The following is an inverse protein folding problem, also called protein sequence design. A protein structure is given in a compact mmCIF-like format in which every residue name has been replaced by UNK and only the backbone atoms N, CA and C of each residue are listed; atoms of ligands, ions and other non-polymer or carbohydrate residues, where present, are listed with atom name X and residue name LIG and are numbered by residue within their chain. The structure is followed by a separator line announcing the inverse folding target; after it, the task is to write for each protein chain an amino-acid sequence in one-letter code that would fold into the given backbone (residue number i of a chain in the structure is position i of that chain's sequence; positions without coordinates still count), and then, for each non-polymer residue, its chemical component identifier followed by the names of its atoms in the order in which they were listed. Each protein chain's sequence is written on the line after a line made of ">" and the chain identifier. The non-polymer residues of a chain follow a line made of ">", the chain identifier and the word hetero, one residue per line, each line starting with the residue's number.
data_IF_691067585640
#
_entry.id   IF_691067585640
#
_cell.length_a   1.000
_cell.length_b   1.000
_cell.length_c   1.000
_cell.angle_alpha   90.00
_cell.angle_beta   90.00
_cell.angle_gamma   90.00
#
_symmetry.space_group_name_H-M   'P 1'
#
loop_
_entity.id
_entity.type
_entity.pdbx_description
1 polymer ?
#
# COMPACT_ATOMS: atom_id res chain seq x y z
N UNK A 1 -21.77 -9.68 8.63
CA UNK A 1 -21.06 -8.58 8.59
C UNK A 1 -20.00 -8.68 6.92
N UNK A 2 -18.89 -8.99 7.57
CA UNK A 2 -17.89 -9.18 6.23
C UNK A 2 -18.07 -10.34 5.49
N UNK A 3 -19.01 -11.39 6.00
CA UNK A 3 -19.16 -12.90 4.52
C UNK A 3 -19.89 -12.33 4.20
N UNK A 4 -21.52 -11.50 4.71
CA UNK A 4 -22.35 -10.46 3.52
C UNK A 4 -21.94 -9.70 2.88
N UNK A 5 -20.93 -8.49 2.93
CA UNK A 5 -19.88 -7.87 2.45
C UNK A 5 -19.36 -8.51 1.41
N UNK A 6 -18.42 -9.85 1.44
CA UNK A 6 -18.07 -10.31 0.80
C UNK A 6 -18.85 -11.10 -0.04
N UNK A 7 -19.90 -11.63 0.29
CA UNK A 7 -20.50 -12.31 -0.69
C UNK A 7 -21.45 -11.06 -1.86
N UNK A 8 -21.70 -9.84 -1.39
CA UNK A 8 -22.10 -8.80 -2.56
C UNK A 8 -20.54 -8.23 -3.21
N UNK A 9 -19.72 -8.17 -2.68
CA UNK A 9 -18.37 -7.51 -3.24
C UNK A 9 -18.20 -8.86 -4.53
N UNK A 10 -17.98 -9.74 -4.30
CA UNK A 10 -17.89 -11.16 -5.09
C UNK A 10 -18.90 -11.24 -5.95
N UNK A 11 -19.96 -10.93 -6.01
CA UNK A 11 -21.32 -11.19 -6.83
C UNK A 11 -20.79 -10.12 -7.87
N UNK A 12 -20.69 -11.80 -9.10
CA UNK A 12 -20.52 -11.23 -10.79
C UNK A 12 -21.83 -11.59 -11.21
N UNK A 13 -21.93 -10.36 -11.74
CA UNK A 13 -23.67 -10.34 -12.85
C UNK A 13 -22.83 -10.45 -13.90
N UNK A 14 -23.18 -11.66 -14.87
CA UNK A 14 -23.24 -12.54 -16.35
C UNK A 14 -24.10 -11.27 -16.67
N UNK A 15 -23.37 -10.44 -17.96
CA UNK A 15 -23.90 -9.54 -18.82
C UNK A 15 -23.67 -9.72 -20.53
N UNK A 16 -24.52 -10.22 -21.06
CA UNK A 16 -24.57 -10.66 -22.56
C UNK A 16 -24.77 -9.67 -23.18
N UNK A 17 -23.55 -9.25 -24.21
CA UNK A 17 -23.41 -7.88 -25.37
C UNK A 17 -23.51 -7.95 -26.44
N UNK A 18 -23.77 -7.19 -27.45
CA UNK A 18 -23.18 -7.23 -29.02
C UNK A 18 -21.85 -6.75 -28.56
N UNK A 19 -21.32 -6.26 -27.85
CA UNK A 19 -19.68 -5.39 -28.30
C UNK A 19 -18.67 -6.42 -28.13
N UNK A 20 -18.00 -6.26 -28.71
CA UNK A 20 -16.49 -6.99 -28.24
C UNK A 20 -15.97 -7.47 -27.47
N UNK A 21 -15.39 -8.64 -27.48
CA UNK A 21 -15.17 -9.34 -25.97
C UNK A 21 -13.87 -8.60 -25.24
N UNK A 22 -13.60 -7.74 -24.01
CA UNK A 22 -12.70 -7.66 -23.69
C UNK A 22 -11.72 -8.91 -23.29
N UNK A 23 -10.82 -8.10 -22.40
CA UNK A 23 -9.73 -9.12 -22.02
C UNK A 23 -10.76 -10.34 -20.93
N UNK A 24 -10.85 -11.33 -20.65
CA UNK A 24 -11.54 -12.19 -19.49
C UNK A 24 -13.16 -12.81 -20.14
N UNK A 25 -12.87 -11.91 -20.81
CA UNK A 25 -14.94 -11.96 -21.79
C UNK A 25 -14.62 -13.51 -22.63
N UNK A 26 -16.01 -14.05 -22.51
CA UNK A 26 -16.46 -15.28 -23.58
C UNK A 26 -17.03 -14.28 -24.97
N UNK A 27 -16.25 -14.63 -26.23
CA UNK A 27 -16.68 -14.70 -27.09
C UNK A 27 -17.75 -15.43 -27.49
N UNK A 28 -19.00 -14.52 -28.30
CA UNK A 28 -20.08 -15.30 -28.94
C UNK A 28 -20.05 -14.81 -30.51
N UNK A 29 -20.34 -15.95 -31.20
CA UNK A 29 -19.93 -16.28 -32.28
C UNK A 29 -21.32 -16.65 -32.44
N UNK A 30 -21.96 -15.92 -34.49
CA UNK A 30 -22.69 -16.92 -35.30
C UNK A 30 -22.57 -17.98 -35.91
N UNK A 31 -23.73 -18.47 -36.13
CA UNK A 31 -23.39 -20.17 -36.90
C UNK A 31 -22.16 -20.25 -38.24
N UNK A 32 -21.87 -18.98 -38.65
CA UNK A 32 -21.12 -18.49 -39.73
C UNK A 32 -19.54 -18.21 -39.03
N UNK A 33 -19.28 -18.13 -37.92
CA UNK A 33 -18.11 -17.34 -36.96
C UNK A 33 -18.27 -16.42 -37.20
N UNK A 34 -18.95 -15.77 -37.63
CA UNK A 34 -18.74 -14.21 -37.23
C UNK A 34 -19.18 -13.41 -35.90
N UNK A 35 -18.24 -12.75 -35.17
CA UNK A 35 -18.39 -12.24 -34.21
C UNK A 35 -19.65 -11.24 -33.94
N UNK A 36 -20.65 -12.19 -33.01
CA UNK A 36 -21.82 -11.49 -32.68
C UNK A 36 -22.19 -11.17 -31.41
N UNK A 37 -21.09 -11.23 -30.26
CA UNK A 37 -21.03 -10.22 -29.03
C UNK A 37 -20.09 -10.87 -28.27
N UNK A 38 -20.38 -10.66 -26.71
CA UNK A 38 -19.31 -11.20 -25.95
C UNK A 38 -20.17 -11.56 -24.63
N UNK A 39 -19.93 -12.33 -23.80
CA UNK A 39 -20.24 -12.43 -22.03
C UNK A 39 -18.73 -12.26 -21.72
N UNK A 40 -19.74 -10.99 -20.69
CA UNK A 40 -18.81 -10.70 -19.47
C UNK A 40 -19.27 -11.08 -18.20
N UNK A 41 -18.28 -10.85 -17.21
CA UNK A 41 -18.95 -11.03 -15.57
C UNK A 41 -18.45 -10.03 -14.75
N UNK A 42 -19.53 -9.60 -14.50
CA UNK A 42 -18.90 -7.85 -14.27
C UNK A 42 -18.81 -7.44 -12.51
N UNK A 43 -18.35 -7.00 -11.87
CA UNK A 43 -19.15 -6.85 -10.47
C UNK A 43 -20.36 -5.35 -10.83
N UNK A 44 -21.14 -5.24 -10.48
CA UNK A 44 -21.68 -4.25 -10.13
C UNK A 44 -21.66 -3.29 -9.07
N UNK A 45 -21.58 -1.84 -9.64
CA UNK A 45 -21.82 -0.88 -8.95
C UNK A 45 -22.70 -0.61 -7.68
N UNK A 46 -23.42 -1.58 -7.84
CA UNK A 46 -24.35 -1.65 -6.82
C UNK A 46 -24.60 -2.48 -5.55
N UNK A 47 -23.70 -4.22 -6.36
CA UNK A 47 -23.35 -4.68 -5.93
C UNK A 47 -22.13 -4.34 -4.95
N UNK A 48 -21.46 -3.63 -5.46
CA UNK A 48 -20.14 -2.91 -4.39
C UNK A 48 -20.04 -1.98 -3.36
N UNK A 49 -21.18 -1.41 -3.83
CA UNK A 49 -21.99 -0.20 -3.29
C UNK A 49 -22.89 -0.87 -1.76
N UNK A 50 -23.11 -1.96 -1.85
CA UNK A 50 -24.01 -2.48 -0.95
C UNK A 50 -22.85 -3.51 0.01
N UNK A 51 -22.08 -3.81 -0.57
CA UNK A 51 -20.90 -4.49 0.45
C UNK A 51 -19.85 -3.62 1.27
N UNK A 52 -19.68 -2.60 0.85
CA UNK A 52 -19.11 -1.19 1.26
C UNK A 52 -20.12 -0.20 2.61
N UNK A 53 -21.95 -0.25 2.33
CA UNK A 53 -22.63 0.01 3.13
C UNK A 53 -23.21 -1.02 4.15
N UNK A 54 -22.80 -2.15 4.17
CA UNK A 54 -22.79 -3.00 5.02
C UNK A 54 -21.59 -3.14 6.00
N UNK A 55 -20.26 -2.97 5.75
CA UNK A 55 -19.17 -3.00 6.27
C UNK A 55 -19.60 -1.24 6.94
N UNK A 56 -19.24 -0.20 6.46
CA UNK A 56 -19.75 1.30 7.10
C UNK A 56 -20.53 0.76 8.46
N UNK A 57 -22.28 0.67 8.46
CA UNK A 57 -22.65 0.08 9.70
C UNK A 57 -21.94 -0.92 10.29
N UNK A 58 -21.15 -2.15 9.84
CA UNK A 58 -20.37 -2.53 10.86
C UNK A 58 -19.24 -2.17 11.49
N UNK A 59 -18.78 -0.54 11.30
CA UNK A 59 -17.66 -0.60 11.76
C UNK A 59 -18.23 0.35 12.77
N UNK A 60 -18.90 1.16 12.93
CA UNK A 60 -20.11 1.68 14.05
C UNK A 60 -19.91 0.74 15.15
N UNK A 61 -20.83 -0.87 14.33
CA UNK A 61 -21.07 -1.63 15.71
C UNK A 61 -20.14 -2.04 16.57
N UNK A 62 -18.97 -2.37 16.03
CA UNK A 62 -17.93 -2.99 16.02
C UNK A 62 -16.38 -2.17 16.00
N UNK A 63 -16.44 -1.07 16.52
CA UNK A 63 -15.32 -0.10 16.31
C UNK A 63 -14.04 -0.93 16.47
N UNK A 64 -14.57 -1.54 17.34
CA UNK A 64 -12.80 -2.99 18.08
C UNK A 64 -12.28 -3.66 16.85
N UNK A 65 -13.03 -3.80 16.09
CA UNK A 65 -12.70 -4.96 14.94
C UNK A 65 -12.26 -4.42 13.59
N UNK A 66 -10.72 -4.48 13.64
CA UNK A 66 -9.62 -3.98 12.95
C UNK A 66 -9.99 -4.62 11.39
N UNK A 67 -10.53 -5.64 11.50
CA UNK A 67 -10.80 -6.54 9.95
C UNK A 67 -11.80 -6.02 9.18
N UNK A 68 -12.53 -5.14 10.33
CA UNK A 68 -13.92 -5.12 9.30
C UNK A 68 -13.81 -3.52 8.33
N UNK A 69 -12.87 -2.44 9.17
CA UNK A 69 -11.93 -1.44 9.08
C UNK A 69 -11.09 -1.47 7.69
N UNK A 70 -10.68 -2.56 7.63
CA UNK A 70 -9.57 -2.53 6.96
C UNK A 70 -10.71 -3.15 5.56
N UNK A 71 -11.46 -4.74 5.67
CA UNK A 71 -12.40 -4.62 4.47
C UNK A 71 -12.75 -3.91 3.76
N UNK A 72 -13.57 -2.92 4.88
CA UNK A 72 -14.06 -1.38 3.99
C UNK A 72 -12.98 -0.40 3.47
N UNK A 73 -11.68 -0.27 3.75
CA UNK A 73 -10.65 0.57 3.14
C UNK A 73 -10.29 -0.05 1.37
N UNK A 74 -10.31 -1.67 1.93
CA UNK A 74 -9.98 -2.85 0.61
C UNK A 74 -11.33 -3.03 -0.32
N UNK A 75 -12.54 -2.19 -0.17
CA UNK A 75 -13.84 -2.13 -0.97
C UNK A 75 -13.14 -0.51 -1.63
N UNK A 76 -13.04 0.03 -1.13
CA UNK A 76 -12.51 0.92 -1.90
C UNK A 76 -11.52 1.28 -2.15
N UNK A 77 -10.08 0.74 -1.98
CA UNK A 77 -9.18 1.02 -2.81
C UNK A 77 -9.35 -0.10 -4.07
N UNK A 78 -10.04 -1.00 -4.09
CA UNK A 78 -10.02 -1.83 -5.64
C UNK A 78 -11.11 -1.01 -6.38
N UNK A 79 -12.29 -0.35 -5.91
CA UNK A 79 -12.80 0.37 -6.77
C UNK A 79 -12.52 2.09 -7.07
N UNK A 80 -11.58 2.27 -6.83
CA UNK A 80 -10.61 3.65 -6.74
C UNK A 80 -11.47 4.77 -6.07
N UNK A 81 -12.30 4.52 -4.89
CA UNK A 81 -12.64 5.86 -4.40
C UNK A 81 -11.74 5.89 -3.23
N UNK A 82 -10.95 6.49 -3.98
CA UNK A 82 -9.64 7.20 -2.68
C UNK A 82 -10.17 7.99 -1.73
N UNK A 83 -11.19 9.17 -1.92
CA UNK A 83 -10.96 9.85 -0.55
C UNK A 83 -12.27 8.81 0.58
N UNK A 84 -12.93 8.16 0.09
CA UNK A 84 -13.32 7.37 0.98
C UNK A 84 -12.36 6.10 1.78
N UNK A 85 -11.45 5.84 0.87
CA UNK A 85 -10.21 4.68 1.61
C UNK A 85 -9.48 5.62 2.45
N UNK A 86 -9.56 6.82 2.33
CA UNK A 86 -8.30 7.98 3.09
C UNK A 86 -9.02 7.62 4.27
N UNK A 87 -10.62 8.46 4.08
CA UNK A 87 -11.63 8.45 5.14
C UNK A 87 -11.82 7.71 6.29
N UNK A 88 -11.55 6.28 5.56
CA UNK A 88 -12.15 5.50 6.55
C UNK A 88 -10.94 4.87 7.28
N UNK A 89 -9.71 5.23 6.92
CA UNK A 89 -8.26 4.65 7.24
C UNK A 89 -7.88 5.97 8.28
N UNK A 90 -8.29 7.36 8.24
CA UNK A 90 -8.23 7.93 9.13
C UNK A 90 -9.00 7.90 10.44
N UNK A 91 -10.19 7.25 10.17
CA UNK A 91 -11.07 6.85 11.32
C UNK A 91 -10.91 5.91 11.77
N UNK A 92 -10.02 4.95 11.42
CA UNK A 92 -9.74 3.59 12.04
C UNK A 92 -8.13 3.42 13.00
N UNK A 93 -7.00 4.87 11.83
CA UNK A 93 -6.12 5.32 12.64
C UNK A 93 -6.56 6.29 14.23
N UNK A 94 -7.74 7.16 14.07
CA UNK A 94 -8.26 7.60 15.38
C UNK A 94 -8.53 6.84 16.32
N UNK A 95 -9.30 6.05 15.83
CA UNK A 95 -10.11 5.34 16.84
C UNK A 95 -8.77 3.96 17.68
N UNK A 96 -7.82 3.52 16.79
CA UNK A 96 -6.71 3.00 17.31
C UNK A 96 -5.88 3.58 18.00
N UNK A 97 -5.43 4.57 18.07
CA UNK A 97 -4.62 5.84 19.22
C UNK A 97 -5.59 5.79 19.96
N UNK A 98 -7.16 6.20 20.55
CA UNK A 98 -8.28 5.89 21.54
C UNK A 98 -8.13 4.81 22.15
N UNK A 99 -8.04 3.60 21.81
CA UNK A 99 -8.13 2.41 22.43
C UNK A 99 -7.45 1.27 21.64
N UNK A 100 -5.88 1.36 21.79
CA UNK A 100 -5.16 0.59 21.16
C UNK A 100 -5.20 -1.03 21.63
N UNK A 101 -5.92 -1.19 22.90
CA UNK A 101 -5.47 -2.37 24.12
C UNK A 101 -6.96 -3.33 23.26
N UNK A 102 -7.68 -2.33 22.86
CA UNK A 102 -9.09 -3.00 21.99
C UNK A 102 -9.28 -3.87 21.23
N UNK A 103 -8.41 -3.84 20.35
CA UNK A 103 -8.23 -4.06 18.85
C UNK A 103 -8.52 -5.25 18.98
N UNK A 104 -8.89 -6.00 17.74
CA UNK A 104 -8.97 -7.32 17.68
C UNK A 104 -9.40 -7.75 15.97
N UNK A 105 -8.89 -8.54 15.66
CA UNK A 105 -8.82 -8.97 14.35
C UNK A 105 -9.61 -10.40 14.26
N UNK A 106 -11.06 -10.38 12.94
CA UNK A 106 -11.47 -11.73 13.43
C UNK A 106 -12.24 -11.62 15.03
N UNK A 107 -12.29 -11.04 15.59
CA UNK A 107 -12.62 -11.31 16.86
C UNK A 107 -11.91 -11.75 17.99
N UNK A 108 -11.01 -11.97 17.92
CA UNK A 108 -9.51 -11.89 18.66
C UNK A 108 -8.90 -10.82 18.94
N UNK A 109 -8.22 -10.87 20.26
CA UNK A 109 -6.95 -9.01 20.19
C UNK A 109 -6.02 -9.51 19.34
N UNK A 110 -5.37 -8.36 19.00
CA UNK A 110 -4.28 -8.31 18.21
C UNK A 110 -2.75 -9.32 18.60
N UNK A 111 -2.75 -10.00 18.01
CA UNK A 111 -1.58 -10.66 18.23
C UNK A 111 -0.13 -10.02 18.48
N UNK A 112 -0.05 -8.50 18.26
CA UNK A 112 0.96 -7.72 18.74
C UNK A 112 0.22 -6.49 18.95
N UNK A 113 1.69 -5.10 19.43
CA UNK A 113 0.83 -3.85 19.35
C UNK A 113 -0.07 -3.35 18.77
N UNK A 114 -0.60 -2.12 18.86
CA UNK A 114 -1.86 -1.67 17.73
C UNK A 114 -0.66 -0.39 17.37
N UNK A 115 0.47 -0.12 18.19
CA UNK A 115 1.81 0.44 17.30
C UNK A 115 2.47 0.18 16.70
N UNK A 116 2.44 -1.13 16.36
CA UNK A 116 2.83 -1.84 14.59
C UNK A 116 2.14 -2.26 14.21
N UNK A 117 1.27 -2.58 14.88
CA UNK A 117 -0.11 -3.39 13.83
C UNK A 117 -0.92 -2.36 12.71
N UNK A 118 -0.99 -1.09 13.02
CA UNK A 118 -1.77 0.23 12.29
C UNK A 118 -1.25 0.66 11.29
N UNK A 119 0.44 0.56 11.62
CA UNK A 119 1.19 1.60 10.56
C UNK A 119 1.23 0.34 9.83
N UNK A 120 1.85 -0.92 10.02
CA UNK A 120 2.17 -1.79 9.33
C UNK A 120 0.70 -2.09 8.12
N UNK A 121 -0.25 -2.35 8.77
CA UNK A 121 -1.39 -2.13 7.87
C UNK A 121 -1.42 -1.16 6.66
N UNK A 122 -1.20 0.64 7.44
CA UNK A 122 -0.74 1.83 6.10
C UNK A 122 -0.50 1.70 5.37
N UNK A 123 0.97 1.19 5.56
CA UNK A 123 2.54 0.86 4.76
C UNK A 123 1.40 -0.35 3.58
N UNK A 124 1.04 -1.14 4.03
CA UNK A 124 0.36 -2.31 3.23
C UNK A 124 -0.75 -1.70 2.47
N UNK A 125 -1.49 -0.49 2.36
CA UNK A 125 -2.25 0.08 1.80
C UNK A 125 -1.64 1.05 0.59
N UNK A 126 -0.20 1.39 1.16
CA UNK A 126 0.13 2.22 0.58
C UNK A 126 1.21 1.52 -0.62
N UNK A 127 1.77 0.50 -0.61
CA UNK A 127 2.17 -0.57 -1.64
C UNK A 127 1.13 -0.65 -2.61
N UNK A 128 -0.11 -0.63 -2.16
CA UNK A 128 -0.82 -0.89 -3.87
C UNK A 128 -1.11 0.15 -4.84
N UNK A 129 -0.36 1.70 -4.29
CA UNK A 129 -0.30 2.53 -5.17
C UNK A 129 0.56 2.77 -6.04
N UNK A 130 2.02 2.72 -5.05
CA UNK A 130 3.29 2.36 -6.04
C UNK A 130 3.66 1.09 -6.77
N UNK A 131 2.73 0.54 -7.03
CA UNK A 131 2.95 -0.70 -8.49
C UNK A 131 2.77 -0.06 -9.51
N UNK A 132 1.71 0.87 -9.49
CA UNK A 132 0.43 1.33 -10.53
C UNK A 132 1.63 2.51 -11.45
N UNK A 133 2.57 2.78 -10.94
CA UNK A 133 3.57 4.13 -11.76
C UNK A 133 2.83 5.07 -12.18
N UNK A 134 1.96 6.20 -11.20
CA UNK A 134 1.11 7.08 -12.02
C UNK A 134 1.32 8.43 -11.01
N UNK A 135 1.00 9.47 -11.49
CA UNK A 135 1.20 10.94 -10.38
C UNK A 135 0.47 10.98 -9.53
N UNK A 136 -0.71 10.16 -9.92
CA UNK A 136 -2.20 10.39 -8.75
C UNK A 136 -1.74 9.13 -7.83
N UNK A 137 -1.81 8.42 -8.21
CA UNK A 137 -1.29 6.68 -6.96
C UNK A 137 -0.30 7.21 -6.49
N UNK A 138 0.61 8.18 -6.27
CA UNK A 138 2.31 8.31 -6.00
C UNK A 138 1.59 9.33 -4.88
N UNK A 139 0.51 10.41 -5.34
CA UNK A 139 0.37 11.08 -4.21
C UNK A 139 -0.63 10.77 -2.92
N UNK A 140 -1.69 9.54 -3.72
CA UNK A 140 -2.16 8.76 -2.90
C UNK A 140 -1.32 8.07 -1.35
N UNK A 141 -0.34 7.12 -1.91
CA UNK A 141 0.54 6.82 -1.42
C UNK A 141 1.34 7.63 -0.50
N UNK A 142 1.41 9.02 -0.57
CA UNK A 142 2.37 9.71 0.11
C UNK A 142 1.00 9.97 1.38
N UNK A 143 0.08 10.37 0.61
CA UNK A 143 -1.06 10.75 2.34
C UNK A 143 -1.11 9.77 2.90
N UNK A 144 -1.14 8.55 2.55
CA UNK A 144 -1.31 7.22 3.38
C UNK A 144 -0.13 7.26 4.60
N UNK A 145 1.28 7.39 3.71
CA UNK A 145 2.25 7.89 4.22
C UNK A 145 2.48 8.37 5.22
N UNK A 146 1.85 9.80 4.94
CA UNK A 146 1.68 11.19 5.98
C UNK A 146 1.18 10.53 6.44
N UNK A 147 0.13 9.90 6.27
CA UNK A 147 -1.11 9.61 7.66
C UNK A 147 -0.13 8.52 8.55
N UNK A 148 0.37 7.95 8.55
CA UNK A 148 1.41 6.64 9.36
C UNK A 148 2.45 6.88 10.00
N UNK A 149 3.14 8.12 9.64
CA UNK A 149 4.37 9.18 10.41
C UNK A 149 3.73 10.24 11.12
N UNK A 150 2.84 10.65 10.74
CA UNK A 150 2.56 11.31 11.79
C UNK A 150 1.30 11.10 12.99
N UNK A 151 0.73 10.21 12.81
CA UNK A 151 0.24 9.28 13.77
C UNK A 151 0.77 8.00 14.64
N UNK A 152 2.27 7.75 14.06
CA UNK A 152 2.85 6.54 14.38
C UNK A 152 4.75 7.03 14.00
N UNK A 153 5.25 8.23 14.62
CA UNK A 153 6.42 8.64 14.54
C UNK A 153 7.74 7.35 14.54
N UNK A 154 7.48 6.65 16.02
CA UNK A 154 8.18 5.41 15.97
C UNK A 154 7.69 4.19 14.96
N UNK A 155 7.44 4.49 13.75
CA UNK A 155 6.94 3.31 12.63
C UNK A 155 8.58 3.90 11.94
N UNK A 156 9.27 3.31 11.15
CA UNK A 156 10.45 3.42 10.57
C UNK A 156 10.20 3.39 8.85
N UNK A 157 9.30 2.32 8.43
CA UNK A 157 8.84 2.12 7.02
C UNK A 157 7.72 3.36 6.61
N UNK A 158 7.37 4.05 7.26
CA UNK A 158 6.25 4.82 7.05
C UNK A 158 7.43 6.23 6.94
N UNK A 159 8.33 6.39 7.28
CA UNK A 159 9.02 7.28 6.93
C UNK A 159 10.28 6.62 5.60
N UNK A 160 10.04 5.85 5.63
CA UNK A 160 11.24 5.23 4.55
C UNK A 160 10.19 5.54 2.94
N UNK A 161 8.72 4.96 3.21
CA UNK A 161 7.56 5.29 2.43
C UNK A 161 7.54 7.11 1.96
N UNK A 162 7.31 7.68 2.89
CA UNK A 162 7.25 9.02 2.72
C UNK A 162 8.97 9.58 1.95
N UNK A 163 10.08 9.16 2.32
CA UNK A 163 11.19 9.53 1.25
C UNK A 163 11.03 8.82 -0.31
N UNK A 164 10.26 8.01 -0.68
CA UNK A 164 10.40 7.26 -1.92
C UNK A 164 9.59 8.54 -2.48
N UNK A 165 8.29 9.31 -1.77
CA UNK A 165 7.86 10.09 -2.76
C UNK A 165 8.13 11.60 -2.74
N UNK A 166 9.15 11.85 -1.67
CA UNK A 166 10.33 12.66 -1.67
C UNK A 166 11.52 12.79 -2.73
N UNK A 167 11.96 11.43 -2.81
CA UNK A 167 12.95 11.25 -3.89
C UNK A 167 11.67 11.29 -5.68
N UNK A 168 10.99 10.59 -5.51
CA UNK A 168 9.98 10.86 -7.18
C UNK A 168 9.78 12.51 -7.55
N UNK A 169 9.46 12.94 -6.59
CA UNK A 169 9.66 14.69 -6.58
C UNK A 169 11.04 15.59 -7.00
N UNK A 170 12.16 14.38 -6.34
CA UNK A 170 13.23 15.18 -6.51
C UNK A 170 13.68 16.22 -5.98
N UNK A 171 12.64 16.01 -4.38
CA UNK A 171 13.20 16.76 -3.37
C UNK A 171 14.17 15.81 -2.38
N UNK A 172 15.29 15.69 -2.74
CA UNK A 172 16.19 14.96 -2.50
C UNK A 172 16.73 15.03 -0.57
N UNK A 173 16.86 15.81 -0.34
CA UNK A 173 16.81 16.75 0.75
C UNK A 173 15.74 16.11 1.77
N UNK A 174 14.74 16.21 1.57
CA UNK A 174 13.65 16.06 2.77
C UNK A 174 13.40 14.10 2.57
N UNK A 175 13.56 13.51 1.36
CA UNK A 175 13.69 12.09 1.51
C UNK A 175 14.73 11.85 2.07
N UNK A 176 15.98 12.45 2.24
CA UNK A 176 17.41 11.75 3.22
C UNK A 176 17.13 12.28 4.32
N UNK A 177 16.20 13.22 4.66
CA UNK A 177 15.59 13.31 6.20
C UNK A 177 14.63 12.72 6.84
N UNK A 178 13.89 11.89 5.61
CA UNK A 178 13.10 11.08 6.14
C UNK A 178 13.08 9.62 6.49
N UNK A 179 14.30 9.57 5.73
CA UNK A 179 15.01 7.87 5.78
C UNK A 179 16.16 8.40 6.95
N UNK A 180 16.76 9.21 7.31
CA UNK A 180 17.57 9.66 8.54
C UNK A 180 16.56 9.11 9.75
N UNK A 181 15.29 9.50 9.93
CA UNK A 181 14.46 9.22 10.41
C UNK A 181 14.32 7.55 11.11
N UNK A 182 14.08 7.51 9.28
CA UNK A 182 13.50 5.60 9.27
C UNK A 182 15.04 4.61 10.34
N UNK A 183 16.22 5.05 9.93
CA UNK A 183 17.47 4.67 10.56
C UNK A 183 17.36 4.71 12.04
N UNK A 184 17.23 6.13 12.25
CA UNK A 184 17.21 6.22 13.74
C UNK A 184 16.28 5.68 14.46
N UNK A 185 15.20 5.09 14.38
CA UNK A 185 13.93 4.05 14.91
C UNK A 185 13.75 2.33 14.57
N UNK A 186 14.69 2.47 12.92
CA UNK A 186 15.08 0.87 13.05
C UNK A 186 16.82 1.06 12.29
N UNK A 187 17.44 1.33 12.69
CA UNK A 187 18.93 1.34 12.75
C UNK A 187 19.56 0.04 11.44
N UNK A 188 18.88 -1.22 11.32
CA UNK A 188 19.05 -3.10 11.28
C UNK A 188 17.98 -2.54 9.35
N UNK A 189 17.24 -1.39 8.82
CA UNK A 189 16.60 -1.54 8.25
C UNK A 189 17.16 -1.43 7.03
N UNK A 190 17.58 -2.39 6.18
CA UNK A 190 18.16 -2.47 5.02
C UNK A 190 17.57 -1.82 4.03
N UNK A 191 16.13 -1.95 3.92
CA UNK A 191 15.74 -1.22 2.50
C UNK A 191 16.29 0.54 3.22
N UNK A 192 15.94 1.21 4.46
CA UNK A 192 16.43 2.61 4.39
C UNK A 192 17.51 2.59 4.11
N UNK A 193 18.51 1.91 4.25
CA UNK A 193 20.36 2.31 3.99
C UNK A 193 20.37 2.11 2.41
N UNK A 194 19.68 1.39 1.67
CA UNK A 194 19.62 1.27 -0.06
C UNK A 194 18.88 2.36 -0.15
N UNK A 195 17.97 3.10 0.31
CA UNK A 195 17.37 4.41 -0.06
C UNK A 195 18.06 5.42 0.26
N UNK A 196 18.68 5.74 1.17
CA UNK A 196 19.84 6.46 1.81
C UNK A 196 21.03 6.43 0.66
N UNK A 197 21.15 5.31 0.51
CA UNK A 197 21.89 4.94 -0.81
C UNK A 197 22.21 5.93 -2.13
N UNK A 198 21.10 4.85 -2.41
CA UNK A 198 19.85 6.08 -3.58
C UNK A 198 19.78 7.08 -3.51
N UNK A 199 19.50 8.05 -2.54
CA UNK A 199 19.02 9.53 -2.49
C UNK A 199 20.80 10.04 -2.75
N UNK A 200 21.75 9.57 -1.73
CA UNK A 200 22.91 9.92 -1.77
C UNK A 200 23.59 10.08 -3.23
N UNK A 201 23.12 8.80 -4.07
CA UNK A 201 23.64 9.35 -5.50
C UNK A 201 22.87 10.50 -5.89
N UNK A 202 21.95 10.06 -5.98
CA UNK A 202 21.41 11.54 -6.46
C UNK A 202 21.70 12.44 -6.70
N UNK A 203 21.97 13.05 -5.08
CA UNK A 203 22.63 14.25 -4.60
C UNK A 203 23.77 14.18 -4.46
N UNK A 204 24.64 13.34 -5.21
CA UNK A 204 26.06 13.33 -5.98
C UNK A 204 27.02 13.54 -4.66
N UNK A 205 26.46 12.89 -3.30
CA UNK A 205 27.28 12.72 -1.93
C UNK A 205 27.68 11.01 -2.23
N UNK A 206 28.68 10.86 -3.15
CA UNK A 206 29.10 9.42 -3.74
C UNK A 206 30.29 8.77 -2.21
N UNK A 207 30.60 9.20 -1.54
CA UNK A 207 30.64 8.86 0.20
C UNK A 207 29.96 8.26 0.69
N UNK A 208 29.11 8.96 0.86
CA UNK A 208 28.15 8.61 1.82
C UNK A 208 27.05 7.44 1.17
N UNK A 209 27.01 7.70 -0.29
CA UNK A 209 26.37 6.61 -0.94
C UNK A 209 26.77 5.37 -0.58
N UNK A 210 28.85 4.96 -0.91
CA UNK A 210 29.17 4.09 -0.49
C UNK A 210 29.13 3.54 0.77
N UNK A 211 29.12 3.96 1.89
CA UNK A 211 28.94 3.83 3.25
C UNK A 211 28.00 3.02 3.56
N UNK A 212 26.57 3.76 2.98
CA UNK A 212 25.28 3.24 3.03
C UNK A 212 24.66 1.50 2.25
N UNK A 213 25.89 1.56 1.16
CA UNK A 213 25.35 0.12 0.39
C UNK A 213 26.39 -0.56 1.30
N UNK A 214 27.50 -0.70 1.61
CA UNK A 214 28.58 -1.66 2.10
C UNK A 214 27.94 -1.96 3.72
N UNK A 215 27.20 -0.96 4.22
CA UNK A 215 26.47 -1.09 5.70
C UNK A 215 25.19 -1.98 5.25
N UNK A 216 24.13 -1.75 4.58
CA UNK A 216 23.46 -2.75 3.91
C UNK A 216 23.69 -4.28 3.56
N UNK A 217 24.65 -4.55 3.09
CA UNK A 217 25.31 -5.68 2.51
C UNK A 217 26.18 -6.56 3.81
N UNK A 218 26.72 -5.70 4.67
CA UNK A 218 26.92 -6.27 5.75
C UNK A 218 26.03 -6.71 7.09
N UNK A 219 24.60 -5.91 6.73
CA UNK A 219 23.73 -6.41 7.71
C UNK A 219 23.03 -7.70 6.67
N UNK A 220 23.06 -8.07 5.45
CA UNK A 220 22.15 -8.74 4.79
C UNK A 220 22.82 -9.05 3.42
N UNK A 221 24.22 -9.67 3.48
CA UNK A 221 24.96 -10.49 2.00
C UNK A 221 24.29 -10.85 1.22
N UNK A 222 23.01 -11.38 1.18
CA UNK A 222 22.56 -12.39 0.21
C UNK A 222 21.02 -12.14 0.64
N UNK A 223 20.37 -11.09 0.77
CA UNK A 223 19.52 -10.47 0.83
C UNK A 223 18.71 -10.11 -0.32
N UNK A 224 17.54 -9.59 -0.67
CA UNK A 224 16.58 -8.94 -1.56
C UNK A 224 17.44 -7.83 -2.37
N UNK A 225 18.08 -7.21 -1.73
CA UNK A 225 18.65 -5.31 -1.81
C UNK A 225 20.28 -6.15 -2.12
N UNK A 226 20.68 -7.11 -1.88
CA UNK A 226 21.98 -7.36 -1.87
C UNK A 226 22.91 -7.17 -3.38
N UNK A 227 21.92 -7.55 -4.52
CA UNK A 227 22.66 -7.06 -6.07
C UNK A 227 22.30 -5.69 -5.95
N UNK A 228 21.24 -5.35 -5.94
CA UNK A 228 21.57 -3.95 -5.86
C UNK A 228 22.37 -3.12 -5.47
N UNK A 229 22.76 -3.16 -3.78
CA UNK A 229 23.93 -2.46 -3.36
C UNK A 229 24.92 -3.07 -3.94
N UNK A 230 25.59 -4.16 -4.45
CA UNK A 230 26.76 -4.60 -5.12
C UNK A 230 26.79 -3.55 -6.89
N UNK A 231 26.11 -3.73 -7.49
CA UNK A 231 26.00 -2.70 -8.57
C UNK A 231 26.32 -1.47 -8.09
N UNK A 232 25.31 -0.79 -7.48
CA UNK A 232 25.61 0.35 -6.74
C UNK A 232 27.07 0.71 -6.64
N UNK A 233 27.87 0.13 -5.52
CA UNK A 233 28.90 0.10 -5.27
C UNK A 233 30.04 -0.27 -6.77
N UNK A 234 29.94 -1.20 -7.43
CA UNK A 234 30.82 -1.01 -8.76
C UNK A 234 30.58 0.07 -9.83
N UNK A 235 28.96 0.78 -9.53
CA UNK A 235 29.26 1.63 -10.59
C UNK A 235 29.82 2.99 -9.95
N UNK A 236 30.19 3.48 -8.33
CA UNK A 236 30.40 4.24 -7.59
C UNK A 236 31.85 4.09 -7.77
N UNK A 237 32.81 2.75 -7.62
CA UNK A 237 33.95 2.55 -7.99
C UNK A 237 34.35 2.50 -9.57
N UNK A 238 34.08 2.78 -10.39
CA UNK A 238 34.36 3.47 -12.11
C UNK A 238 34.41 4.77 -12.25
N UNK A 239 33.63 5.85 -10.87
CA UNK A 239 33.58 7.34 -12.05
C UNK A 239 34.69 7.48 -10.64
#
# INVERSE_FOLDING_TARGET
>A
WITSANYYFNQRQTNISAKKPGPGDIRLTDKKGKLAGSISFEQTKENVKRAADILEEATTKFPDRFDIWCGLAFIYQETGVFDNELSTLKKMVAYAREHPAQLKWQGEPLNEPADKFVPEKLHEYGLYYEKKENPEDDKRWFQISTLATQQYPNHAEGFNDAAGYYADLGEWQKARESLEKARQIDPKSVGALINLGNVSVKMKDFTSARKYFEEALKLDPNGEYAQEAKEALRKLNKK
#
